data_IF_410876994623
#
_entry.id   IF_410876994623
#
_cell.length_a   1.000
_cell.length_b   1.000
_cell.length_c   1.000
_cell.angle_alpha   90.00
_cell.angle_beta   90.00
_cell.angle_gamma   90.00
#
_symmetry.space_group_name_H-M   'P 1'
#
loop_
_entity.id
_entity.type
_entity.pdbx_description
1 polymer ?
#
# COMPACT_ATOMS: atom_id res chain seq x y z
N UNK A 1 -31.82 1.02 8.61
CA UNK A 1 -31.45 0.36 8.97
C UNK A 1 -30.83 -0.28 8.96
N UNK A 2 -31.15 0.05 9.00
CA UNK A 2 -31.10 -0.72 9.05
C UNK A 2 -30.66 -0.86 8.79
N UNK A 3 -30.53 -0.78 9.04
CA UNK A 3 -30.26 -1.88 8.97
C UNK A 3 -29.68 -1.96 9.29
N UNK A 4 -29.92 -1.76 9.23
CA UNK A 4 -29.55 -2.58 9.59
C UNK A 4 -29.22 -3.22 9.72
N UNK A 5 -28.91 -3.11 9.68
CA UNK A 5 -29.01 -3.63 10.26
C UNK A 5 -27.89 -4.01 10.80
N UNK A 6 -27.76 -3.93 10.21
CA UNK A 6 -27.82 -4.80 11.02
C UNK A 6 -27.21 -5.09 10.91
N UNK A 7 -26.92 -4.80 10.22
CA UNK A 7 -26.65 -5.63 11.09
C UNK A 7 -26.08 -6.16 11.29
N UNK A 8 -25.63 -6.26 11.23
CA UNK A 8 -25.52 -6.95 11.32
C UNK A 8 -24.67 -7.24 10.87
N UNK A 9 -24.61 -7.12 10.79
CA UNK A 9 -24.15 -7.61 10.78
C UNK A 9 -23.20 -7.90 10.61
N UNK A 10 -23.04 -7.81 10.59
CA UNK A 10 -22.49 -8.60 10.38
C UNK A 10 -21.41 -9.09 10.32
N UNK A 11 -21.28 -9.26 10.45
CA UNK A 11 -19.91 -10.10 10.04
C UNK A 11 -20.01 -10.42 8.53
N UNK A 12 -19.97 -10.75 7.73
CA UNK A 12 -19.74 -11.15 6.50
C UNK A 12 -19.36 -9.58 5.73
N UNK A 13 -18.02 -9.55 4.74
CA UNK A 13 -18.13 -8.20 4.01
C UNK A 13 -19.17 -7.45 3.69
N UNK A 14 -19.24 -6.46 4.17
CA UNK A 14 -20.48 -5.17 3.96
C UNK A 14 -20.09 -4.87 2.16
N UNK A 15 -19.25 -5.09 1.31
CA UNK A 15 -18.73 -4.75 -0.21
C UNK A 15 -19.57 -5.77 -0.76
N UNK A 16 -20.01 -7.04 -0.30
CA UNK A 16 -19.77 -8.26 -1.04
C UNK A 16 -21.79 -7.62 -1.52
N UNK A 17 -22.23 -7.10 -0.89
CA UNK A 17 -23.99 -6.71 -1.42
C UNK A 17 -24.23 -6.01 -2.81
N UNK A 18 -23.29 -5.15 -3.12
CA UNK A 18 -22.61 -4.83 -4.51
C UNK A 18 -21.55 -4.96 -5.30
N UNK A 19 -20.69 -6.30 -4.55
CA UNK A 19 -19.76 -6.54 -5.21
C UNK A 19 -18.31 -5.61 -4.95
N UNK A 20 -18.64 -4.70 -3.75
CA UNK A 20 -17.52 -3.50 -3.51
C UNK A 20 -16.98 -4.42 -2.47
N UNK A 21 -15.68 -4.47 -2.13
CA UNK A 21 -14.38 -5.23 -1.60
C UNK A 21 -13.18 -4.08 -1.59
N UNK A 22 -12.45 -4.56 -0.14
CA UNK A 22 -11.31 -4.19 0.16
C UNK A 22 -10.13 -4.91 0.00
N UNK A 23 -8.97 -4.63 -0.15
CA UNK A 23 -7.72 -5.55 0.52
C UNK A 23 -6.70 -4.88 0.26
N UNK A 24 -6.12 -4.86 1.36
CA UNK A 24 -4.32 -4.43 1.90
C UNK A 24 -3.23 -5.54 1.06
N UNK A 25 -2.25 -4.64 -0.18
CA UNK A 25 -1.52 -5.00 -0.29
C UNK A 25 0.18 -4.63 0.17
N UNK A 26 0.36 -5.59 0.93
CA UNK A 26 1.80 -4.77 1.45
C UNK A 26 3.00 -6.46 0.70
N UNK A 27 4.31 -4.90 1.10
CA UNK A 27 5.87 -5.95 0.02
C UNK A 27 6.82 -5.10 1.02
N UNK A 28 8.16 -6.13 1.27
CA UNK A 28 8.90 -4.84 1.71
C UNK A 28 9.99 -5.16 0.73
N UNK A 29 9.66 -5.10 -0.80
CA UNK A 29 10.37 -5.00 -1.67
C UNK A 29 10.04 -3.48 -2.63
N UNK A 30 10.76 -2.99 -2.69
CA UNK A 30 11.20 -1.65 -3.65
C UNK A 30 9.60 -2.02 -5.04
N UNK A 31 9.40 -0.80 -5.64
CA UNK A 31 8.57 -0.76 -7.03
C UNK A 31 9.91 -0.54 -8.34
N UNK A 32 9.72 -1.30 -8.87
CA UNK A 32 10.51 -0.18 -10.35
C UNK A 32 9.79 0.21 -10.81
N UNK A 33 10.20 1.90 -11.08
CA UNK A 33 9.33 2.90 -11.36
C UNK A 33 8.53 2.80 -12.99
N UNK A 34 9.17 2.42 -14.08
CA UNK A 34 8.57 2.23 -15.21
C UNK A 34 7.82 1.04 -15.28
N UNK A 35 8.01 0.00 -14.68
CA UNK A 35 6.86 -0.96 -14.53
C UNK A 35 5.80 -0.93 -13.72
N UNK A 36 5.68 0.24 -12.70
CA UNK A 36 4.97 0.71 -12.06
C UNK A 36 3.69 1.63 -12.53
N UNK A 37 4.70 2.40 -13.34
CA UNK A 37 3.94 3.67 -14.54
C UNK A 37 2.81 2.93 -15.57
N UNK A 38 3.68 1.64 -16.07
CA UNK A 38 2.88 0.58 -17.09
C UNK A 38 2.02 0.24 -16.52
N UNK A 39 1.47 -0.29 -15.34
CA UNK A 39 0.92 -0.90 -14.24
C UNK A 39 -0.69 0.50 -14.30
N UNK A 40 0.09 1.27 -14.25
CA UNK A 40 -1.25 2.66 -13.89
C UNK A 40 -1.36 2.86 -15.24
N UNK A 41 -0.66 2.87 -16.39
CA UNK A 41 -1.36 3.04 -17.61
C UNK A 41 -2.74 2.26 -18.26
N UNK A 42 -2.49 0.99 -17.48
CA UNK A 42 -3.43 -0.29 -17.71
C UNK A 42 -4.14 -0.58 -16.58
N UNK A 43 -4.10 0.63 -15.82
CA UNK A 43 -5.17 0.22 -14.22
C UNK A 43 -6.48 -0.38 -14.14
N UNK A 44 -7.01 -1.21 -13.64
CA UNK A 44 -7.79 -1.89 -13.91
C UNK A 44 -9.33 -1.26 -13.20
N UNK A 45 -10.05 -1.21 -14.29
CA UNK A 45 -11.36 0.04 -14.07
C UNK A 45 -11.80 -0.51 -12.64
N UNK A 46 -12.13 -1.79 -12.51
CA UNK A 46 -12.35 -2.49 -11.21
C UNK A 46 -11.97 -1.67 -9.49
N UNK A 47 -11.17 -0.83 -9.86
CA UNK A 47 -10.63 -0.35 -8.43
C UNK A 47 -11.28 1.50 -8.88
N UNK A 48 -11.57 1.21 -7.54
CA UNK A 48 -12.09 2.43 -7.43
C UNK A 48 -11.08 3.97 -6.91
N UNK A 49 -10.55 3.01 -5.85
CA UNK A 49 -9.67 4.21 -4.92
C UNK A 49 -8.40 3.29 -4.55
N UNK A 50 -6.89 3.57 -4.40
CA UNK A 50 -6.47 3.43 -4.12
C UNK A 50 -5.52 4.06 -3.28
N UNK A 51 -5.19 3.66 -2.19
CA UNK A 51 -4.18 5.10 -1.23
C UNK A 51 -2.90 4.05 -0.26
N UNK A 52 -1.95 4.68 -0.19
CA UNK A 52 -0.77 3.96 0.99
C UNK A 52 0.56 4.32 0.41
N UNK A 53 1.09 3.70 1.33
CA UNK A 53 3.08 4.17 0.99
C UNK A 53 3.03 3.16 -0.18
N UNK A 54 4.08 3.73 -0.78
CA UNK A 54 5.45 3.08 -1.76
C UNK A 54 6.97 3.31 -1.70
N UNK A 55 7.37 3.09 -2.25
CA UNK A 55 9.03 2.90 -2.71
C UNK A 55 9.51 2.62 -3.21
N UNK A 56 10.35 3.68 -4.16
CA UNK A 56 10.68 3.09 -5.59
C UNK A 56 12.44 2.58 -5.89
N UNK A 57 13.08 1.33 -6.17
CA UNK A 57 13.69 0.57 -6.65
C UNK A 57 15.34 2.00 -6.85
N UNK A 58 14.92 3.22 -7.12
CA UNK A 58 16.07 4.23 -7.79
C UNK A 58 15.30 5.26 -6.84
N UNK A 59 15.39 5.00 -5.95
CA UNK A 59 15.61 6.38 -4.81
C UNK A 59 14.67 5.65 -3.69
N UNK A 60 15.37 4.99 -2.92
CA UNK A 60 15.67 4.02 -1.58
C UNK A 60 15.22 4.86 -0.80
N UNK A 61 15.25 5.86 -0.50
CA UNK A 61 15.50 6.33 0.83
C UNK A 61 14.56 7.69 1.08
N UNK A 62 13.33 7.93 0.01
CA UNK A 62 11.99 8.56 0.37
C UNK A 62 10.98 7.39 -0.28
N UNK A 63 10.03 7.78 1.26
CA UNK A 63 8.75 7.03 0.75
C UNK A 63 7.95 7.94 -0.03
N UNK A 64 6.78 7.42 -0.51
CA UNK A 64 5.79 8.21 -1.30
C UNK A 64 4.14 7.69 -1.18
N UNK A 65 3.57 8.97 -0.81
CA UNK A 65 2.26 8.43 -0.40
C UNK A 65 1.46 8.52 -1.90
N UNK A 66 0.87 7.48 -2.28
CA UNK A 66 0.20 7.20 -3.29
C UNK A 66 -1.15 7.22 -3.45
N UNK A 67 -1.73 7.75 -4.10
CA UNK A 67 -3.25 7.88 -4.50
C UNK A 67 -3.51 8.03 -5.53
N UNK A 68 -5.10 7.16 -5.73
CA UNK A 68 -6.08 7.18 -6.86
C UNK A 68 -7.26 7.17 -7.00
N UNK A 69 -7.58 7.87 -7.28
CA UNK A 69 -9.57 7.50 -8.00
C UNK A 69 -9.66 8.00 -9.16
N UNK A 70 -10.67 6.94 -9.76
CA UNK A 70 -10.95 7.09 -10.65
C UNK A 70 -9.47 6.75 -11.85
N UNK A 71 -9.16 7.65 -12.52
CA UNK A 71 -8.40 8.03 -13.84
C UNK A 71 -7.21 8.61 -13.36
N UNK A 72 -7.61 9.35 -12.25
CA UNK A 72 -6.36 10.25 -11.47
C UNK A 72 -5.52 9.36 -10.76
N UNK A 73 -4.18 9.69 -10.48
CA UNK A 73 -3.02 9.01 -9.78
C UNK A 73 -2.04 9.91 -9.35
N UNK A 74 -1.95 10.12 -8.40
CA UNK A 74 -0.39 11.03 -7.62
C UNK A 74 0.36 10.11 -6.87
N UNK A 75 1.61 10.76 -6.54
CA UNK A 75 2.77 10.17 -5.74
C UNK A 75 2.97 11.37 -5.49
N UNK A 76 3.08 11.64 -3.91
CA UNK A 76 3.88 13.24 -3.21
C UNK A 76 4.90 12.17 -2.46
N UNK A 77 6.25 13.24 -2.51
CA UNK A 77 7.45 12.74 -1.36
C UNK A 77 6.94 12.69 -0.33
N UNK A 78 6.80 11.60 0.71
CA UNK A 78 6.37 11.94 1.87
C UNK A 78 7.78 11.96 2.94
N UNK A 79 8.62 12.07 2.57
CA UNK A 79 10.12 11.98 3.23
C UNK A 79 10.70 10.83 3.36
N UNK A 80 11.73 10.92 4.65
CA UNK A 80 13.03 10.04 4.14
C UNK A 80 12.20 8.64 5.24
N UNK A 81 12.42 7.57 4.89
CA UNK A 81 12.43 6.13 5.89
C UNK A 81 13.15 6.54 7.13
N UNK A 82 12.52 6.28 8.23
CA UNK A 82 12.93 5.95 9.35
C UNK A 82 14.51 5.31 9.24
N UNK A 83 14.84 3.88 8.62
CA UNK A 83 15.64 3.26 8.03
C UNK A 83 16.85 4.10 7.39
N UNK A 84 16.32 5.21 6.53
CA UNK A 84 17.39 5.85 5.84
C UNK A 84 18.37 6.81 6.64
N UNK A 85 18.26 6.93 8.26
CA UNK A 85 18.77 7.21 9.07
C UNK A 85 20.47 7.16 9.55
N UNK A 86 20.84 7.38 10.34
CA UNK A 86 22.13 6.71 10.79
C UNK A 86 21.84 5.90 11.50
N UNK A 87 22.36 4.98 12.01
CA UNK A 87 22.38 3.92 13.19
C UNK A 87 21.96 4.36 14.16
N UNK A 88 22.74 5.68 14.88
CA UNK A 88 22.49 6.14 15.99
C UNK A 88 21.13 6.41 16.11
N UNK A 89 20.56 7.42 15.28
CA UNK A 89 19.48 7.87 14.95
C UNK A 89 18.63 6.93 14.95
N UNK A 90 18.69 5.92 14.26
CA UNK A 90 17.69 4.50 14.00
C UNK A 90 17.77 4.16 15.72
N UNK A 91 18.76 4.25 16.70
CA UNK A 91 18.69 3.55 17.66
C UNK A 91 18.01 4.81 18.37
N UNK A 92 18.01 5.59 18.44
CA UNK A 92 17.38 6.93 19.57
C UNK A 92 15.89 6.45 18.73
N UNK A 93 15.74 6.55 17.45
CA UNK A 93 13.90 6.75 17.40
C UNK A 93 12.94 5.17 17.92
N UNK A 94 14.26 4.28 17.73
CA UNK A 94 13.58 2.92 18.09
C UNK A 94 13.06 2.84 19.62
N UNK A 95 14.25 3.61 20.34
CA UNK A 95 14.00 3.81 22.00
C UNK A 95 12.54 4.51 22.62
N UNK A 96 12.61 5.68 21.44
CA UNK A 96 11.56 6.46 21.23
C UNK A 96 10.12 6.36 21.50
N UNK A 97 10.10 5.34 20.39
CA UNK A 97 8.81 4.48 19.43
C UNK A 97 9.04 3.04 19.76
N UNK A 98 8.64 2.27 20.88
CA UNK A 98 8.96 0.82 20.90
C UNK A 98 7.95 0.06 19.66
N UNK A 99 7.06 0.40 19.51
CA UNK A 99 5.95 0.12 18.87
C UNK A 99 6.33 0.25 17.47
N UNK A 100 7.38 0.62 16.85
CA UNK A 100 8.30 0.69 15.33
C UNK A 100 8.90 -0.46 15.88
N UNK A 101 9.22 -1.00 16.75
CA UNK A 101 9.87 -2.76 16.64
C UNK A 101 9.17 -3.76 16.49
N UNK A 102 7.81 -3.27 16.57
CA UNK A 102 6.68 -4.51 16.23
C UNK A 102 6.60 -5.12 14.46
N UNK A 103 6.96 -4.03 13.65
CA UNK A 103 6.45 -3.62 12.18
C UNK A 103 8.33 -3.45 12.05
N UNK A 104 8.96 -3.55 12.46
CA UNK A 104 10.34 -3.01 11.33
C UNK A 104 11.04 -4.17 11.14
N UNK A 105 11.53 -4.41 9.61
CA UNK A 105 12.21 -5.40 9.46
C UNK A 105 13.37 -5.18 9.46
N UNK A 106 14.41 -6.66 9.51
CA UNK A 106 15.61 -6.54 10.27
C UNK A 106 16.58 -6.07 8.57
N UNK A 107 15.82 -6.17 7.40
CA UNK A 107 16.49 -6.17 6.13
C UNK A 107 16.11 -4.39 5.77
N UNK A 108 15.02 -4.12 5.93
CA UNK A 108 14.25 -3.40 5.10
C UNK A 108 14.05 -1.81 5.86
N UNK A 109 13.96 -2.38 7.48
CA UNK A 109 13.49 -1.42 8.46
C UNK A 109 11.79 -1.31 8.82
N UNK A 110 11.65 0.36 8.26
CA UNK A 110 10.50 0.50 8.37
C UNK A 110 9.67 0.71 6.55
N UNK A 111 10.48 0.43 6.23
CA UNK A 111 10.67 0.69 4.57
C UNK A 111 9.59 -0.63 3.94
N UNK A 112 8.69 -0.22 2.87
CA UNK A 112 7.23 -0.96 2.91
C UNK A 112 6.27 -0.26 1.87
N UNK A 113 5.88 -1.39 1.05
CA UNK A 113 4.76 -0.82 0.20
C UNK A 113 3.32 -0.87 1.04
N UNK A 114 2.08 -0.40 1.10
CA UNK A 114 1.15 -0.97 2.14
C UNK A 114 0.02 0.31 1.20
N UNK A 115 -0.57 -0.58 0.43
CA UNK A 115 -1.56 0.13 -0.68
C UNK A 115 -3.20 -0.68 -0.24
N UNK A 116 -3.85 0.51 0.50
CA UNK A 116 -5.57 0.14 0.30
C UNK A 116 -6.18 0.08 -0.79
N UNK A 117 -6.57 -1.20 -2.20
CA UNK A 117 -7.29 -1.19 -2.84
C UNK A 117 -8.68 -1.58 -2.17
N UNK A 118 -9.63 -0.05 -2.90
CA UNK A 118 -10.98 -0.05 -2.91
C UNK A 118 -11.69 -0.47 -4.17
N UNK A 119 -12.35 -1.72 -4.23
CA UNK A 119 -13.32 -1.59 -6.01
C UNK A 119 -14.63 -2.59 -6.11
N UNK A 120 -14.90 -2.48 -7.05
CA UNK A 120 -15.58 -3.23 -7.34
C UNK A 120 -15.87 -4.60 -8.09
N UNK A 121 -15.94 -5.76 -7.68
CA UNK A 121 -15.72 -7.06 -8.58
C UNK A 121 -14.20 -7.26 -9.12
N UNK A 122 -13.43 -6.72 -8.21
CA UNK A 122 -12.03 -6.97 -8.51
C UNK A 122 -11.42 -8.00 -8.35
N UNK A 123 -10.86 -8.57 -9.63
CA UNK A 123 -10.16 -9.91 -9.73
C UNK A 123 -8.82 -9.65 -8.83
N UNK A 124 -8.79 -9.41 -7.27
CA UNK A 124 -7.82 -9.24 -5.89
C UNK A 124 -6.09 -10.47 -6.65
N UNK A 125 -6.44 -11.88 -7.47
CA UNK A 125 -5.18 -12.44 -7.60
C UNK A 125 -4.21 -11.86 -8.63
N UNK A 126 -5.09 -11.16 -9.55
CA UNK A 126 -4.88 -10.83 -11.05
C UNK A 126 -4.12 -9.32 -10.39
N UNK A 127 -5.13 -8.57 -9.93
CA UNK A 127 -4.48 -7.04 -9.34
C UNK A 127 -2.84 -7.60 -8.74
N UNK A 128 -2.86 -8.33 -7.50
CA UNK A 128 -1.52 -8.87 -6.54
C UNK A 128 -0.95 -9.35 -8.09
N UNK A 129 -1.02 -9.61 -8.60
CA UNK A 129 0.44 -10.52 -9.56
C UNK A 129 0.31 -9.30 -10.36
N UNK A 130 -0.40 -8.46 -10.77
CA UNK A 130 0.56 -7.35 -11.64
C UNK A 130 1.29 -6.38 -10.95
N UNK A 131 0.73 -6.26 -9.63
CA UNK A 131 1.72 -5.51 -8.75
C UNK A 131 3.41 -6.12 -8.19
N UNK A 132 3.25 -7.53 -7.94
CA UNK A 132 4.22 -8.39 -7.71
C UNK A 132 5.43 -8.28 -8.91
N UNK A 133 4.50 -8.28 -10.32
CA UNK A 133 5.55 -7.79 -11.48
C UNK A 133 6.31 -6.38 -11.67
N UNK A 134 5.81 -5.37 -10.72
CA UNK A 134 6.72 -4.05 -10.41
C UNK A 134 7.53 -4.36 -9.16
N UNK A 135 7.49 -5.27 -8.65
CA UNK A 135 9.12 -5.09 -7.68
C UNK A 135 9.86 -5.30 -8.24
N UNK A 136 11.49 -4.85 -7.63
CA UNK A 136 11.80 -4.50 -7.56
C UNK A 136 13.01 -6.08 -7.01
N UNK A 137 14.60 -5.26 -6.58
CA UNK A 137 15.00 -5.96 -5.48
C UNK A 137 16.00 -5.51 -4.64
#
# INVERSE_FOLDING_TARGET
MCHCGHHHDKDHPHGDEYGISTFVYERRRPLVRDKFETFLDNYPTSIIRTKGLVWFEDERNNSYLFEQAGKQASAQNFGPWFASESEEEQKRILRENPDLLKVWDAEYGDRIIRLVFIGQHMDKKKIIAAMDNCLGV
#
